data_IF_871787421081
#
_entry.id   IF_871787421081
#
_cell.length_a   1.000
_cell.length_b   1.000
_cell.length_c   1.000
_cell.angle_alpha   90.00
_cell.angle_beta   90.00
_cell.angle_gamma   90.00
#
_symmetry.space_group_name_H-M   'P 1'
#
loop_
_entity.id
_entity.type
_entity.pdbx_description
1 polymer ?
#
# COMPACT_ATOMS: atom_id res chain seq x y z
N UNK A 1 5.60 10.53 -17.66
CA UNK A 1 4.53 10.62 -17.57
C UNK A 1 4.11 8.82 -18.32
N UNK A 2 5.23 8.25 -19.07
CA UNK A 2 4.76 7.53 -20.22
C UNK A 2 4.76 6.31 -19.55
N UNK A 3 5.68 5.75 -18.47
CA UNK A 3 5.93 4.75 -18.05
C UNK A 3 4.68 4.26 -17.00
N UNK A 4 4.14 5.03 -16.73
CA UNK A 4 2.23 5.48 -15.50
C UNK A 4 1.47 5.34 -16.49
N UNK A 5 1.40 5.56 -17.92
CA UNK A 5 0.36 5.40 -18.76
C UNK A 5 0.78 4.01 -19.31
N UNK A 6 1.74 3.20 -19.58
CA UNK A 6 2.36 1.99 -20.36
C UNK A 6 1.45 0.93 -19.14
N UNK A 7 1.31 0.91 -17.97
CA UNK A 7 0.99 0.55 -16.87
C UNK A 7 -0.24 0.80 -16.34
N UNK A 8 -1.24 1.64 -16.40
CA UNK A 8 -2.81 2.05 -16.66
C UNK A 8 -3.45 1.19 -18.19
N UNK A 9 -2.43 1.42 -19.75
CA UNK A 9 -3.16 0.88 -20.26
C UNK A 9 -2.67 -1.18 -20.26
N UNK A 10 -1.73 -1.14 -19.56
CA UNK A 10 -1.68 -2.65 -19.66
C UNK A 10 -2.33 -3.17 -18.49
N UNK A 11 -3.12 -2.17 -17.69
CA UNK A 11 -3.91 -2.59 -16.23
C UNK A 11 -5.54 -2.92 -16.79
N UNK A 12 -5.73 -1.37 -17.85
CA UNK A 12 -6.83 -1.60 -18.30
C UNK A 12 -7.36 -2.63 -19.91
N UNK A 13 -5.89 -2.72 -20.47
CA UNK A 13 -6.03 -3.24 -21.77
C UNK A 13 -5.01 -3.74 -22.25
N UNK A 14 -4.78 -5.16 -21.26
CA UNK A 14 -3.80 -5.80 -21.10
C UNK A 14 -3.25 -6.37 -22.69
N UNK A 15 -4.42 -6.39 -24.06
CA UNK A 15 -4.74 -7.20 -24.67
C UNK A 15 -3.97 -6.50 -26.13
N UNK A 16 -3.59 -5.14 -25.54
CA UNK A 16 -3.08 -3.97 -26.62
C UNK A 16 -1.45 -4.13 -26.48
N UNK A 17 -0.75 -4.27 -25.52
CA UNK A 17 0.58 -4.68 -24.84
C UNK A 17 0.90 -5.60 -25.46
N UNK A 18 2.53 -5.50 -25.94
CA UNK A 18 3.35 -6.44 -26.15
C UNK A 18 3.63 -6.73 -24.57
N UNK A 19 3.49 -7.94 -23.89
CA UNK A 19 3.32 -7.99 -22.96
C UNK A 19 5.10 -8.47 -22.52
N UNK A 20 5.99 -9.37 -23.77
CA UNK A 20 6.84 -10.06 -23.50
C UNK A 20 7.88 -9.08 -24.16
N UNK A 21 8.13 -7.73 -25.08
CA UNK A 21 8.80 -6.52 -24.91
C UNK A 21 8.66 -5.74 -23.52
N UNK A 22 7.58 -5.16 -23.24
CA UNK A 22 7.46 -4.64 -21.76
C UNK A 22 8.08 -4.93 -20.82
N UNK A 23 7.90 -6.07 -20.77
CA UNK A 23 9.11 -7.11 -19.60
C UNK A 23 10.55 -7.28 -19.59
N UNK A 24 10.86 -7.63 -20.80
CA UNK A 24 12.56 -7.37 -21.89
C UNK A 24 13.09 -6.03 -21.48
N UNK A 25 11.82 -5.15 -21.80
CA UNK A 25 12.39 -3.89 -21.64
C UNK A 25 12.64 -3.36 -20.25
N UNK A 26 12.00 -3.59 -18.67
CA UNK A 26 11.84 -3.17 -17.55
C UNK A 26 13.15 -4.11 -16.92
N UNK A 27 13.38 -5.30 -17.70
CA UNK A 27 14.75 -6.33 -17.36
C UNK A 27 15.78 -5.67 -17.55
N UNK A 28 16.04 -5.13 -18.85
CA UNK A 28 16.98 -4.25 -19.04
C UNK A 28 17.25 -2.84 -18.74
N UNK A 29 16.01 -2.21 -17.87
CA UNK A 29 16.47 -1.27 -17.25
C UNK A 29 16.50 -1.39 -15.66
N UNK A 30 16.65 -2.91 -15.34
CA UNK A 30 16.78 -3.07 -13.73
C UNK A 30 18.55 -3.35 -13.82
N UNK A 31 18.81 -3.56 -14.80
CA UNK A 31 20.45 -3.81 -15.00
C UNK A 31 20.99 -3.07 -15.51
N UNK A 32 20.52 -1.98 -16.20
CA UNK A 32 21.76 -0.64 -16.96
C UNK A 32 21.26 0.70 -16.49
N UNK A 33 20.14 0.72 -15.25
CA UNK A 33 19.80 2.14 -15.65
C UNK A 33 20.84 2.45 -13.92
N UNK A 34 21.18 3.59 -14.34
CA UNK A 34 21.53 4.60 -12.86
C UNK A 34 21.15 5.41 -12.04
N UNK A 35 19.91 5.69 -12.56
CA UNK A 35 19.08 6.70 -11.73
C UNK A 35 18.10 5.65 -11.18
N UNK A 36 18.61 4.88 -9.48
CA UNK A 36 17.36 4.13 -9.20
C UNK A 36 16.05 4.78 -8.91
N UNK A 37 16.37 5.66 -8.21
CA UNK A 37 15.39 6.65 -7.60
C UNK A 37 14.10 6.88 -8.77
N UNK A 38 14.23 7.02 -10.12
CA UNK A 38 13.38 6.74 -11.05
C UNK A 38 13.40 5.39 -11.53
N UNK A 39 13.85 4.73 -11.72
CA UNK A 39 14.08 3.02 -11.40
C UNK A 39 13.09 2.75 -11.09
N UNK A 40 12.69 2.75 -9.42
CA UNK A 40 11.60 2.69 -8.39
C UNK A 40 10.26 3.14 -8.41
N UNK A 41 10.33 4.10 -9.06
CA UNK A 41 9.07 5.12 -9.69
C UNK A 41 8.44 4.32 -10.74
N UNK A 42 9.05 3.46 -11.21
CA UNK A 42 9.29 3.42 -13.12
C UNK A 42 8.16 1.75 -12.59
N UNK A 43 9.03 1.07 -11.32
CA UNK A 43 8.31 -0.35 -10.99
C UNK A 43 6.94 0.06 -10.31
N UNK A 44 6.78 0.84 -9.67
CA UNK A 44 5.43 1.53 -9.33
C UNK A 44 4.51 1.33 -9.71
N UNK A 45 3.20 0.76 -9.64
CA UNK A 45 2.11 0.52 -10.18
C UNK A 45 1.55 1.75 -10.03
N UNK A 46 0.52 2.25 -11.00
CA UNK A 46 -0.35 3.40 -10.38
C UNK A 46 -1.41 2.69 -9.52
N UNK A 47 -2.26 3.87 -8.69
CA UNK A 47 -2.66 3.46 -7.17
C UNK A 47 -3.96 2.90 -8.20
N UNK A 48 -5.26 2.72 -7.42
CA UNK A 48 -6.42 2.52 -7.58
C UNK A 48 -7.22 3.41 -7.81
N UNK A 49 -6.82 4.53 -7.05
CA UNK A 49 -6.94 6.18 -7.02
C UNK A 49 -7.12 7.00 -9.08
N UNK A 50 -6.16 6.38 -8.99
CA UNK A 50 -5.15 6.83 -10.55
C UNK A 50 -6.33 5.82 -11.69
N UNK A 51 -6.10 4.96 -11.59
CA UNK A 51 -7.20 3.59 -12.42
C UNK A 51 -8.88 4.16 -12.19
N UNK A 52 -9.25 4.80 -11.32
CA UNK A 52 -10.25 4.77 -11.04
C UNK A 52 -10.91 6.55 -12.09
N UNK A 53 -10.10 7.48 -11.72
CA UNK A 53 -10.25 8.02 -12.63
C UNK A 53 -9.97 8.01 -14.49
N UNK A 54 -9.29 7.06 -14.49
CA UNK A 54 -9.92 6.53 -16.56
C UNK A 54 -10.40 5.49 -16.78
N UNK A 55 -11.57 4.84 -15.69
CA UNK A 55 -12.76 3.91 -16.21
C UNK A 55 -14.09 5.07 -15.87
N UNK A 56 -14.80 4.54 -16.90
CA UNK A 56 -16.19 5.24 -16.69
C UNK A 56 -17.13 4.79 -15.58
N UNK A 57 -17.00 3.81 -15.21
CA UNK A 57 -18.03 3.02 -14.35
C UNK A 57 -16.63 2.32 -13.33
N UNK A 58 -16.72 1.98 -11.87
CA UNK A 58 -15.51 1.54 -11.38
C UNK A 58 -16.31 0.61 -10.47
N UNK A 59 -15.85 -0.43 -10.61
CA UNK A 59 -15.95 -2.07 -10.54
C UNK A 59 -14.85 -2.39 -9.64
N UNK A 60 -15.00 -2.43 -8.05
CA UNK A 60 -13.79 -2.14 -7.30
C UNK A 60 -12.71 -3.24 -7.42
N UNK A 61 -13.89 -4.67 -7.34
CA UNK A 61 -13.20 -6.32 -7.80
C UNK A 61 -12.41 -6.38 -8.85
N UNK A 62 -13.40 -5.44 -10.20
CA UNK A 62 -12.97 -5.97 -11.38
C UNK A 62 -10.82 -5.16 -11.29
N UNK A 63 -11.12 -4.01 -10.59
CA UNK A 63 -9.56 -2.87 -10.73
C UNK A 63 -9.00 -3.82 -10.09
N UNK A 64 -9.21 -4.15 -9.23
CA UNK A 64 -8.27 -4.94 -7.63
C UNK A 64 -7.66 -6.42 -8.59
N UNK A 65 -8.57 -6.97 -8.91
CA UNK A 65 -8.39 -8.53 -9.91
C UNK A 65 -7.03 -8.20 -11.19
N UNK A 66 -7.43 -7.00 -11.79
CA UNK A 66 -6.62 -6.02 -13.15
C UNK A 66 -5.60 -5.84 -12.63
N UNK A 67 -5.28 -5.42 -11.33
CA UNK A 67 -3.73 -4.87 -11.04
C UNK A 67 -3.09 -6.09 -10.11
N UNK A 68 -3.77 -6.89 -9.46
CA UNK A 68 -2.98 -8.22 -9.23
C UNK A 68 -2.26 -9.03 -10.18
N UNK A 69 -3.69 -9.20 -11.39
CA UNK A 69 -3.00 -9.83 -12.33
C UNK A 69 -1.37 -9.17 -13.20
N UNK A 70 -1.41 -8.31 -12.67
CA UNK A 70 -0.19 -7.06 -13.41
C UNK A 70 1.07 -7.15 -12.35
N UNK A 71 0.41 -7.28 -11.07
CA UNK A 71 1.50 -8.01 -9.89
C UNK A 71 2.45 -9.31 -9.93
N UNK A 72 1.37 -10.04 -10.01
CA UNK A 72 1.83 -11.96 -10.95
C UNK A 72 2.06 -11.87 -12.23
N UNK A 73 2.25 -10.96 -13.01
CA UNK A 73 3.24 -11.19 -14.64
C UNK A 73 4.63 -10.09 -14.28
N UNK A 74 4.63 -9.34 -13.22
CA UNK A 74 5.74 -8.98 -12.52
C UNK A 74 6.31 -9.62 -12.13
N UNK A 75 6.41 -10.18 -10.97
CA UNK A 75 6.84 -11.68 -10.27
C UNK A 75 7.29 -12.37 -11.44
N UNK A 76 6.10 -12.94 -12.06
CA UNK A 76 6.70 -14.39 -12.94
C UNK A 76 7.60 -13.83 -14.08
N UNK A 77 7.85 -13.04 -14.51
CA UNK A 77 9.04 -12.47 -15.32
C UNK A 77 10.23 -11.68 -14.70
N UNK A 78 10.01 -11.05 -13.75
CA UNK A 78 11.53 -10.13 -13.27
C UNK A 78 11.83 -10.92 -11.72
N UNK A 79 11.34 -11.99 -11.10
CA UNK A 79 11.47 -12.35 -9.79
C UNK A 79 12.77 -12.39 -9.58
N UNK A 80 13.77 -13.06 -10.47
CA UNK A 80 15.50 -13.31 -10.39
C UNK A 80 15.84 -11.77 -10.52
N UNK A 81 15.66 -11.45 -11.21
CA UNK A 81 16.62 -9.68 -11.52
C UNK A 81 15.92 -9.06 -9.74
N UNK A 82 15.21 -9.22 -9.76
CA UNK A 82 14.63 -8.16 -8.40
C UNK A 82 15.22 -9.05 -7.05
N UNK A 83 15.02 -10.22 -7.27
CA UNK A 83 15.87 -10.83 -6.22
C UNK A 83 17.41 -10.25 -6.13
N UNK A 84 17.95 -10.14 -7.26
CA UNK A 84 19.06 -9.83 -7.83
C UNK A 84 19.94 -8.57 -6.96
N UNK A 85 18.94 -7.77 -7.48
CA UNK A 85 18.76 -6.33 -7.34
C UNK A 85 18.73 -6.07 -5.63
N UNK A 86 17.76 -7.27 -5.37
CA UNK A 86 17.15 -6.42 -3.97
C UNK A 86 18.99 -7.10 -2.79
N UNK A 87 19.48 -8.00 -3.16
CA UNK A 87 20.88 -8.70 -2.59
C UNK A 87 21.77 -7.49 -2.94
N UNK A 88 21.94 -7.10 -4.14
CA UNK A 88 22.98 -6.04 -4.54
C UNK A 88 22.81 -4.63 -3.44
N UNK A 89 21.71 -4.06 -3.41
CA UNK A 89 21.17 -2.83 -3.03
C UNK A 89 21.23 -2.85 -0.94
N UNK A 90 21.02 -4.72 -0.96
CA UNK A 90 20.99 -5.01 0.63
C UNK A 90 22.38 -4.74 1.29
N UNK A 91 23.55 -3.90 0.88
CA UNK A 91 24.52 -3.87 2.04
C UNK A 91 24.62 -2.97 3.29
N UNK A 92 25.16 -3.94 4.23
CA UNK A 92 25.77 -2.77 5.14
C UNK A 92 26.54 -1.32 5.52
N UNK A 93 25.92 -0.54 4.32
CA UNK A 93 26.01 0.97 4.35
C UNK A 93 25.87 1.86 5.86
N UNK A 94 26.87 2.70 5.81
CA UNK A 94 25.99 3.49 7.22
C UNK A 94 25.05 4.58 6.32
N UNK A 95 24.27 4.76 7.25
CA UNK A 95 23.08 5.44 6.59
C UNK A 95 23.33 7.33 6.35
N UNK A 96 22.90 7.64 5.68
CA UNK A 96 22.99 8.81 4.39
C UNK A 96 21.69 9.34 3.72
N UNK A 97 21.90 10.52 3.51
CA UNK A 97 20.91 11.42 3.25
C UNK A 97 21.37 11.76 1.50
N UNK A 98 22.35 11.35 0.88
CA UNK A 98 22.73 11.17 -0.46
C UNK A 98 21.68 10.54 -1.13
N UNK A 99 21.54 11.58 -2.54
CA UNK A 99 20.45 11.28 -3.53
C UNK A 99 20.43 9.51 -4.07
N UNK A 100 22.08 9.33 -4.55
CA UNK A 100 22.06 7.82 -4.28
C UNK A 100 21.42 6.78 -3.37
N UNK A 101 21.85 7.25 -2.05
CA UNK A 101 21.33 6.01 -1.06
C UNK A 101 20.16 6.41 -0.78
N UNK A 102 19.18 7.30 -1.34
CA UNK A 102 17.66 7.37 -1.39
C UNK A 102 17.01 6.64 -2.37
N UNK A 103 17.94 6.60 -3.53
CA UNK A 103 17.54 5.83 -4.95
C UNK A 103 17.60 4.25 -4.68
N UNK A 104 18.90 4.10 -3.42
CA UNK A 104 19.07 2.75 -3.49
C UNK A 104 18.34 2.39 -2.37
N UNK A 105 17.76 2.77 -1.40
CA UNK A 105 16.58 2.65 -0.45
C UNK A 105 15.30 2.58 -1.32
N UNK A 106 15.49 3.01 -2.09
CA UNK A 106 13.65 3.17 -2.85
C UNK A 106 13.45 2.14 -3.88
N UNK A 107 14.30 1.89 -4.36
CA UNK A 107 14.43 0.81 -5.30
C UNK A 107 14.53 -0.46 -4.10
N UNK A 108 15.54 -0.77 -3.92
CA UNK A 108 15.41 -1.57 -2.86
C UNK A 108 14.08 -2.34 -2.10
N UNK A 109 13.07 -1.24 -1.14
CA UNK A 109 12.54 -1.81 -0.88
C UNK A 109 11.23 -2.25 -1.98
N UNK A 110 11.42 -1.48 -3.23
CA UNK A 110 10.08 -1.89 -3.84
C UNK A 110 10.51 -3.36 -4.66
N UNK A 111 11.32 -3.55 -4.86
CA UNK A 111 12.31 -4.57 -4.68
C UNK A 111 11.59 -5.67 -3.88
N UNK A 112 11.99 -5.21 -3.12
CA UNK A 112 10.84 -5.96 -1.47
C UNK A 112 9.84 -6.34 -1.50
N UNK A 113 9.25 -5.21 -2.28
CA UNK A 113 7.48 -5.40 -1.93
C UNK A 113 6.77 -6.47 -3.12
N UNK A 114 7.50 -6.52 -4.56
CA UNK A 114 7.38 -7.86 -5.21
C UNK A 114 7.68 -8.57 -4.38
N UNK A 115 8.68 -9.40 -4.15
CA UNK A 115 9.46 -10.65 -3.99
C UNK A 115 8.65 -11.02 -2.52
N UNK A 116 7.92 -10.26 -1.57
CA UNK A 116 7.27 -10.33 -0.42
C UNK A 116 5.65 -11.29 -1.04
N UNK A 117 4.82 -10.54 -2.22
CA UNK A 117 4.21 -11.20 -3.03
C UNK A 117 4.42 -12.50 -3.50
N UNK A 118 5.67 -12.69 -3.82
CA UNK A 118 5.76 -14.05 -4.55
C UNK A 118 6.15 -15.11 -3.22
N UNK A 119 6.26 -14.73 -2.14
CA UNK A 119 6.12 -15.33 -0.76
C UNK A 119 7.64 -15.17 -0.09
N UNK A 120 8.52 -14.68 -0.43
CA UNK A 120 10.18 -13.96 0.28
C UNK A 120 9.63 -13.55 1.66
N UNK A 121 9.11 -13.71 2.36
CA UNK A 121 8.49 -13.31 3.30
C UNK A 121 9.65 -12.99 4.65
N UNK A 122 10.96 -13.81 4.64
CA UNK A 122 12.27 -14.44 5.21
C UNK A 122 12.94 -12.73 5.10
N UNK A 123 12.90 -12.49 3.87
CA UNK A 123 13.94 -11.29 3.52
C UNK A 123 13.02 -10.20 4.13
N UNK A 124 11.81 -9.43 4.05
CA UNK A 124 11.18 -8.85 4.81
C UNK A 124 11.62 -8.57 6.04
N UNK A 125 11.51 -9.73 6.92
CA UNK A 125 11.61 -10.09 8.56
C UNK A 125 12.89 -9.97 8.75
N UNK A 126 13.88 -10.47 8.39
CA UNK A 126 15.23 -9.93 8.05
C UNK A 126 15.94 -8.57 7.84
N UNK A 127 14.92 -7.77 6.90
CA UNK A 127 15.03 -6.19 7.14
C UNK A 127 14.51 -5.71 8.06
N UNK A 128 13.04 -6.26 8.61
CA UNK A 128 12.46 -5.51 9.96
C UNK A 128 13.25 -5.26 10.94
N UNK A 129 13.91 -6.35 10.84
CA UNK A 129 14.81 -6.79 12.45
C UNK A 129 15.93 -6.20 12.25
N UNK A 130 16.68 -6.16 11.10
CA UNK A 130 17.92 -5.45 11.36
C UNK A 130 18.40 -3.99 10.03
N UNK A 131 17.24 -3.10 9.99
CA UNK A 131 16.66 -1.83 9.60
C UNK A 131 17.56 -0.84 10.02
N UNK A 132 18.52 -0.09 9.94
CA UNK A 132 19.15 1.35 10.80
C UNK A 132 18.73 2.39 10.28
N UNK A 133 17.40 2.36 9.86
CA UNK A 133 16.54 3.66 9.21
C UNK A 133 14.50 3.16 9.32
N UNK A 134 13.90 3.91 9.37
CA UNK A 134 12.77 4.19 9.15
C UNK A 134 12.27 3.66 7.99
N UNK A 135 12.65 4.20 6.73
CA UNK A 135 12.31 3.80 5.72
C UNK A 135 12.45 1.98 5.37
N UNK A 136 13.61 1.11 5.58
CA UNK A 136 13.69 0.58 5.28
C UNK A 136 12.86 -0.65 6.48
N UNK A 137 12.75 -0.02 7.44
CA UNK A 137 11.84 -0.98 8.22
C UNK A 137 10.69 -0.88 8.12
N UNK A 138 9.65 0.47 8.01
CA UNK A 138 8.39 0.43 7.81
C UNK A 138 7.93 -0.14 6.47
N UNK A 139 8.83 -0.12 5.37
CA UNK A 139 8.82 -0.85 4.21
C UNK A 139 8.37 -2.22 4.07
N UNK A 140 9.18 -3.06 5.12
CA UNK A 140 9.45 -4.32 5.18
C UNK A 140 8.34 -4.37 6.02
N UNK A 141 7.94 -3.98 7.34
CA UNK A 141 6.85 -3.75 8.02
C UNK A 141 5.62 -4.15 7.41
N UNK A 142 4.86 -3.11 6.22
CA UNK A 142 4.04 -2.95 5.88
C UNK A 142 4.07 -4.07 4.73
N UNK A 143 5.01 -4.47 3.96
CA UNK A 143 4.79 -5.59 3.28
C UNK A 143 4.51 -7.14 4.05
N UNK A 144 4.87 -6.67 5.12
CA UNK A 144 4.48 -8.08 5.79
C UNK A 144 3.08 -8.11 6.72
N UNK A 145 3.00 -6.66 6.73
CA UNK A 145 1.17 -6.62 7.61
C UNK A 145 0.48 -6.69 6.23
N UNK A 146 0.25 -6.25 4.76
CA UNK A 146 -0.19 -6.42 3.64
C UNK A 146 -0.67 -8.02 3.14
N UNK A 147 0.39 -9.11 3.58
CA UNK A 147 0.14 -10.24 2.95
C UNK A 147 0.25 -11.24 3.92
N UNK A 148 -0.26 -12.19 3.76
CA UNK A 148 -1.13 -13.60 5.12
C UNK A 148 0.31 -14.12 4.75
N UNK A 149 1.32 -13.98 6.05
CA UNK A 149 2.74 -15.03 6.03
C UNK A 149 2.74 -15.07 7.98
N UNK A 150 3.87 -16.05 8.19
CA UNK A 150 4.00 -16.29 9.29
C UNK A 150 4.36 -15.61 10.35
N UNK A 151 5.17 -14.09 10.32
CA UNK A 151 6.10 -13.19 10.70
C UNK A 151 4.81 -12.18 11.51
N UNK A 152 3.56 -12.13 10.52
CA UNK A 152 2.79 -10.54 10.24
C UNK A 152 2.18 -10.25 12.07
N UNK A 153 2.08 -11.06 12.81
CA UNK A 153 1.65 -10.53 14.16
C UNK A 153 2.54 -10.57 15.07
N UNK A 154 3.54 -11.29 14.60
CA UNK A 154 4.68 -10.89 15.71
C UNK A 154 5.86 -9.56 15.14
N UNK A 155 5.91 -8.71 13.61
CA UNK A 155 5.95 -7.43 13.26
C UNK A 155 5.02 -6.55 13.96
N UNK A 156 3.86 -7.05 13.90
CA UNK A 156 2.96 -5.44 13.99
C UNK A 156 2.81 -5.50 15.83
N UNK A 157 3.84 -6.73 16.83
CA UNK A 157 3.35 -6.18 18.18
C UNK A 157 4.78 -5.75 18.49
N UNK A 158 6.01 -6.38 17.48
CA UNK A 158 7.03 -5.73 17.77
C UNK A 158 7.38 -3.92 17.39
N UNK A 159 6.66 -4.17 16.23
CA UNK A 159 6.47 -2.36 15.34
C UNK A 159 6.24 -1.70 16.77
N UNK A 160 4.97 -2.02 17.30
CA UNK A 160 3.67 -1.18 18.85
C UNK A 160 5.20 -1.15 19.61
N UNK A 161 5.96 -1.71 19.97
CA UNK A 161 6.70 -1.88 21.35
C UNK A 161 7.74 -1.04 20.87
N UNK A 162 8.04 -1.57 19.96
CA UNK A 162 9.72 -0.43 19.83
C UNK A 162 9.02 1.34 19.56
N UNK A 163 8.00 1.74 19.05
CA UNK A 163 7.22 3.06 18.81
C UNK A 163 6.19 3.34 19.49
N UNK A 164 5.49 2.89 20.34
CA UNK A 164 4.35 2.79 21.24
C UNK A 164 4.35 4.63 22.18
N UNK A 165 5.75 4.47 22.02
CA UNK A 165 6.10 6.76 22.69
C UNK A 165 6.09 7.60 22.07
N UNK A 166 6.21 7.10 20.22
CA UNK A 166 6.57 8.23 19.31
C UNK A 166 4.83 7.84 18.72
N UNK A 167 4.32 9.54 19.12
CA UNK A 167 3.13 9.81 18.28
C UNK A 167 3.00 9.60 16.83
N UNK A 168 3.98 9.85 16.42
CA UNK A 168 3.48 9.57 14.62
C UNK A 168 4.29 8.30 13.76
N UNK A 169 5.01 7.90 14.72
CA UNK A 169 5.24 6.34 14.60
C UNK A 169 4.54 5.66 13.98
N UNK A 170 3.23 5.81 15.80
CA UNK A 170 2.15 4.99 15.86
C UNK A 170 1.43 5.57 14.96
N UNK A 171 0.80 6.88 14.61
CA UNK A 171 0.11 6.82 13.52
C UNK A 171 0.54 6.10 12.52
N UNK A 172 1.48 5.52 11.84
CA UNK A 172 1.93 4.63 10.57
C UNK A 172 1.77 3.60 11.00
N UNK A 173 1.69 3.03 12.27
CA UNK A 173 1.68 1.57 12.61
C UNK A 173 0.02 1.38 12.76
N UNK A 174 -0.56 2.25 12.70
CA UNK A 174 -2.50 1.99 12.59
C UNK A 174 -2.35 2.29 11.32
N UNK A 175 -1.81 3.43 10.47
CA UNK A 175 -2.54 3.33 8.63
C UNK A 175 -1.77 2.12 8.06
N UNK A 176 -0.76 1.70 8.36
CA UNK A 176 -0.42 0.23 7.84
C UNK A 176 -1.40 -0.50 8.31
N UNK A 177 -1.54 -0.73 9.12
CA UNK A 177 -2.62 -1.81 9.00
C UNK A 177 -4.10 -1.84 8.64
N UNK A 178 -4.51 -0.47 8.61
CA UNK A 178 -5.60 -0.16 8.10
C UNK A 178 -5.72 -0.21 6.40
N UNK A 179 -4.67 0.26 5.79
CA UNK A 179 -4.78 0.01 4.38
C UNK A 179 -4.34 -1.83 4.05
N UNK A 180 -4.21 -2.15 4.68
CA UNK A 180 -3.42 -3.51 4.45
C UNK A 180 -5.06 -4.50 3.93
N UNK A 181 -4.80 -4.84 2.72
CA UNK A 181 -5.73 -5.70 1.53
C UNK A 181 -6.16 -6.73 2.32
N UNK A 182 -5.92 -7.30 3.29
CA UNK A 182 -6.22 -8.48 4.36
C UNK A 182 -7.09 -8.27 5.72
N UNK A 183 -6.95 -6.87 6.10
CA UNK A 183 -7.35 -6.62 7.39
C UNK A 183 -9.12 -6.26 6.84
N UNK A 184 -9.45 -7.25 8.23
CA UNK A 184 -11.25 -7.22 8.13
C UNK A 184 -11.89 -5.81 8.63
N UNK A 185 -13.08 -5.48 8.15
CA UNK A 185 -13.96 -4.21 8.83
C UNK A 185 -13.66 -4.59 10.39
N UNK A 186 -14.06 -6.14 10.92
CA UNK A 186 -13.62 -5.56 12.88
C UNK A 186 -12.43 -5.62 13.13
N UNK A 187 -11.30 -5.81 12.31
CA UNK A 187 -10.11 -5.76 12.85
C UNK A 187 -9.96 -4.28 12.87
N UNK A 188 -10.14 -3.18 11.83
CA UNK A 188 -10.84 -2.59 12.20
C UNK A 188 -11.21 -1.33 13.40
N UNK A 189 -12.13 -2.05 13.93
CA UNK A 189 -13.22 -2.26 15.06
C UNK A 189 -11.93 -2.43 15.93
N UNK A 190 -11.29 -3.65 16.04
CA UNK A 190 -10.89 -3.87 17.17
C UNK A 190 -9.42 -2.50 17.02
N UNK A 191 -8.77 -1.84 16.07
CA UNK A 191 -7.97 -1.01 16.37
C UNK A 191 -8.49 0.39 16.50
N UNK A 192 -9.76 0.53 16.76
CA UNK A 192 -10.33 1.33 17.22
C UNK A 192 -10.53 1.49 18.31
N UNK A 193 -10.57 0.34 19.31
CA UNK A 193 -10.89 -0.53 20.77
C UNK A 193 -9.48 -0.17 21.28
N UNK A 194 -8.19 0.07 20.55
CA UNK A 194 -6.79 0.09 21.23
C UNK A 194 -6.57 1.68 22.19
N UNK A 195 -6.03 1.04 23.41
CA UNK A 195 -5.77 2.42 24.15
C UNK A 195 -5.35 3.34 23.52
N UNK A 196 -4.34 3.41 22.70
CA UNK A 196 -3.62 4.73 21.75
C UNK A 196 -4.37 5.19 20.76
N UNK A 197 -6.01 4.54 20.55
CA UNK A 197 -6.94 5.67 19.54
C UNK A 197 -7.68 5.95 20.71
N UNK A 198 -8.41 7.24 19.77
CA UNK A 198 -9.50 8.60 20.17
C UNK A 198 -9.81 9.23 19.33
N UNK A 199 -11.05 9.17 19.03
CA UNK A 199 -12.29 10.28 18.50
C UNK A 199 -11.89 11.62 18.34
N UNK A 200 -11.31 12.13 19.29
CA UNK A 200 -10.58 13.12 20.13
C UNK A 200 -8.89 14.02 19.29
N UNK A 201 -8.63 12.70 18.53
CA UNK A 201 -7.26 13.24 18.22
C UNK A 201 -7.45 13.06 16.22
N UNK A 202 -7.23 14.14 15.80
CA UNK A 202 -7.67 14.64 14.28
C UNK A 202 -6.81 14.02 13.65
N UNK A 203 -5.02 13.33 14.31
CA UNK A 203 -4.09 12.71 13.67
C UNK A 203 -4.54 11.46 13.32
N UNK A 204 -5.13 10.88 14.68
CA UNK A 204 -5.42 9.38 15.21
C UNK A 204 -6.27 8.84 13.99
N UNK A 205 -7.40 9.77 14.24
CA UNK A 205 -8.51 9.29 13.26
C UNK A 205 -8.06 9.40 11.93
N UNK A 206 -7.42 9.99 10.83
CA UNK A 206 -6.91 9.97 9.68
C UNK A 206 -6.08 8.74 10.08
N UNK A 207 -4.90 8.65 10.47
CA UNK A 207 -4.24 7.54 10.05
C UNK A 207 -4.85 5.92 10.66
N UNK A 208 -6.04 5.51 11.38
CA UNK A 208 -6.84 4.95 10.85
C UNK A 208 -7.87 4.46 10.28
N UNK A 209 -8.82 5.82 10.45
CA UNK A 209 -10.17 5.80 9.53
C UNK A 209 -10.18 6.19 8.08
N UNK A 210 -9.03 7.17 8.24
CA UNK A 210 -8.57 7.95 7.02
C UNK A 210 -7.89 6.81 5.95
N UNK A 211 -6.97 6.19 6.34
CA UNK A 211 -6.21 5.34 6.09
C UNK A 211 -7.55 3.73 5.45
N UNK A 212 -8.12 3.45 6.39
CA UNK A 212 -9.49 2.55 5.73
C UNK A 212 -10.31 2.79 4.93
N UNK A 213 -10.83 4.29 4.70
CA UNK A 213 -11.49 4.67 3.49
C UNK A 213 -10.57 4.72 2.18
N UNK A 214 -9.23 4.57 2.36
CA UNK A 214 -8.39 4.52 1.43
C UNK A 214 -8.28 2.92 0.99
N UNK A 215 -8.48 1.99 1.48
CA UNK A 215 -8.59 0.96 1.41
C UNK A 215 -9.63 0.29 0.45
N UNK A 216 -9.37 0.06 -1.18
CA UNK A 216 -10.06 -0.17 -1.90
C UNK A 216 -10.93 -1.75 -1.94
N UNK A 217 -9.91 -2.47 -1.33
CA UNK A 217 -11.33 -3.87 -1.37
C UNK A 217 -11.46 -4.01 -0.09
N UNK A 218 -11.17 -3.45 1.12
CA UNK A 218 -12.26 -3.77 2.30
C UNK A 218 -12.72 -2.51 3.04
N UNK A 219 -12.87 -1.33 2.56
CA UNK A 219 -13.35 -0.40 2.66
C UNK A 219 -15.38 -0.31 1.62
N UNK A 220 -15.27 -1.06 0.48
CA UNK A 220 -16.16 -1.24 -0.46
C UNK A 220 -17.06 -2.30 -0.05
N UNK A 221 -17.84 -2.20 1.20
CA UNK A 221 -18.59 -3.33 1.59
C UNK A 221 -19.62 -2.96 2.55
N UNK A 222 -20.58 -3.49 2.46
CA UNK A 222 -21.83 -2.59 3.40
C UNK A 222 -21.30 -2.78 4.62
N UNK A 223 -20.51 -3.21 5.08
CA UNK A 223 -19.85 -3.22 6.68
C UNK A 223 -19.28 -2.46 6.78
N UNK A 224 -18.40 -1.57 6.15
CA UNK A 224 -17.12 -0.69 5.54
C UNK A 224 -18.19 1.03 5.60
N UNK A 225 -19.12 0.47 4.89
CA UNK A 225 -19.78 1.85 4.42
C UNK A 225 -20.92 2.30 6.16
N UNK A 226 -21.31 0.83 6.48
CA UNK A 226 -22.04 1.41 7.83
C UNK A 226 -21.32 1.61 8.64
N UNK A 227 -19.74 1.18 8.90
CA UNK A 227 -18.95 1.70 10.20
C UNK A 227 -18.18 3.27 9.80
N UNK A 228 -18.59 3.56 8.20
CA UNK A 228 -17.48 4.34 8.14
C UNK A 228 -19.12 5.92 8.11
N UNK A 229 -20.08 5.17 8.06
CA UNK A 229 -21.39 5.86 8.87
C UNK A 229 -21.62 6.79 10.32
N UNK A 230 -21.04 5.17 11.06
CA UNK A 230 -21.10 5.55 12.29
C UNK A 230 -20.41 6.30 13.00
N UNK A 231 -18.91 6.01 12.22
CA UNK A 231 -17.93 7.18 12.73
C UNK A 231 -18.14 9.05 12.12
N UNK A 232 -19.13 9.09 10.93
CA UNK A 232 -19.16 10.33 10.95
C UNK A 232 -19.75 10.74 11.62
N UNK A 233 -21.56 10.13 12.64
CA UNK A 233 -22.09 10.66 13.09
C UNK A 233 -21.52 11.00 14.73
N UNK A 234 -20.14 9.61 14.88
CA UNK A 234 -19.66 10.21 16.13
C UNK A 234 -18.77 11.61 15.82
N UNK A 235 -18.18 11.78 14.92
CA UNK A 235 -17.16 12.91 14.54
C UNK A 235 -18.00 14.10 14.46
N UNK A 236 -19.17 14.29 13.98
CA UNK A 236 -20.23 15.56 13.93
C UNK A 236 -19.94 15.66 15.29
N UNK A 237 -20.36 15.30 16.20
CA UNK A 237 -20.78 16.02 17.37
C UNK A 237 -19.41 16.27 18.25
N UNK A 238 -17.92 15.81 17.47
CA UNK A 238 -16.95 16.25 18.70
C UNK A 238 -16.06 17.54 17.60
N UNK A 239 -15.99 17.20 16.19
CA UNK A 239 -15.72 17.83 15.08
C UNK A 239 -16.10 18.16 13.71
N UNK A 240 -17.27 18.45 13.55
CA UNK A 240 -18.28 18.95 11.96
C UNK A 240 -17.02 19.15 11.29
N UNK A 241 -15.91 19.50 10.55
CA UNK A 241 -15.17 19.86 9.96
C UNK A 241 -14.25 18.52 9.41
N UNK A 242 -13.95 17.84 10.44
CA UNK A 242 -13.63 16.48 10.21
C UNK A 242 -14.35 15.40 9.88
N UNK A 243 -15.71 15.21 10.48
CA UNK A 243 -17.04 14.64 9.96
C UNK A 243 -17.10 14.78 8.31
N UNK A 244 -17.51 16.30 8.11
CA UNK A 244 -17.34 16.68 6.41
C UNK A 244 -16.81 16.03 5.81
N UNK A 245 -15.25 16.74 6.11
CA UNK A 245 -14.24 15.60 5.39
C UNK A 245 -14.19 14.04 5.44
N UNK A 246 -14.95 13.07 6.00
CA UNK A 246 -15.21 11.89 6.03
C UNK A 246 -16.19 11.50 5.21
N UNK A 247 -16.86 12.82 5.43
CA UNK A 247 -18.74 12.36 4.42
C UNK A 247 -18.09 12.30 3.06
N UNK A 248 -17.10 12.98 2.22
CA UNK A 248 -16.95 13.34 1.51
C UNK A 248 -15.89 12.29 0.53
N UNK A 249 -15.75 11.10 1.62
CA UNK A 249 -15.81 10.07 0.86
C UNK A 249 -16.89 8.99 -0.01
N UNK A 250 -18.06 9.14 0.16
CA UNK A 250 -19.66 8.88 -0.81
C UNK A 250 -19.63 9.74 -1.45
N UNK A 251 -19.16 10.62 -2.08
CA UNK A 251 -19.08 11.74 -2.84
C UNK A 251 -19.21 11.13 -4.63
N UNK A 252 -18.62 10.43 -4.58
CA UNK A 252 -18.95 9.82 -5.83
C UNK A 252 -19.03 8.69 -6.14
N UNK A 253 -19.94 8.03 -5.51
CA UNK A 253 -21.06 6.72 -5.28
C UNK A 253 -21.61 6.52 -6.81
N UNK A 254 -22.29 7.89 -7.51
CA UNK A 254 -22.34 7.42 -8.72
C UNK A 254 -21.41 7.05 -9.88
N UNK A 255 -20.40 7.16 -9.67
CA UNK A 255 -19.41 6.42 -10.31
C UNK A 255 -19.04 4.77 -10.56
N UNK A 256 -19.58 4.47 -9.26
CA UNK A 256 -19.65 3.04 -9.19
C UNK A 256 -20.69 2.26 -9.76
N UNK A 257 -20.24 0.74 -10.11
CA UNK A 257 -21.40 -0.02 -10.71
C UNK A 257 -22.51 -0.09 -9.27
N UNK A 258 -23.52 -0.38 -10.17
CA UNK A 258 -24.91 -0.55 -9.21
C UNK A 258 -24.26 -1.34 -7.97
N UNK A 259 -24.12 -2.46 -7.74
CA UNK A 259 -23.58 -3.42 -7.03
C UNK A 259 -23.07 -2.12 -5.85
N UNK A 260 -22.15 -1.68 -5.70
CA UNK A 260 -21.46 -0.46 -4.94
C UNK A 260 -22.28 0.61 -4.34
N UNK A 261 -22.97 1.19 -5.51
CA UNK A 261 -23.38 2.32 -5.72
C UNK A 261 -24.56 2.15 -5.04
N UNK A 262 -25.75 0.89 -4.50
CA UNK A 262 -26.65 0.81 -3.94
C UNK A 262 -26.34 0.84 -2.60
N UNK A 263 -25.47 0.10 -2.34
CA UNK A 263 -24.76 -0.01 -0.91
C UNK A 263 -24.74 1.12 -0.06
N UNK A 264 -23.74 2.24 -0.79
CA UNK A 264 -23.66 3.83 -0.63
C UNK A 264 -24.55 4.67 0.08
#
# INVERSE_FOLDING_TARGET
DSIQGLWLDYILTPEKIDQKGLFEMLKKLLQEESDLALLSEMMTLPSERIIHQKVGKINVAEVNQKRENVNFCVIKYLEEILLSKYKELNHNKTFDLSTQSIGERALKNRCLSYLVKSGEYELAYKQFNHAKCMSDQLSSFQALVENHNPYQKEVIERFYELYREDVQTIDRWFSVQSISPIISVAGIRELMSHKLFTMKNPNRVRSLLGAFSQNHIQFHCQEGYQLMTEVIIELDALNPQIAARFASVFNHWRRFTSHYSKLQ
#
